data_IF_813518905561
#
_entry.id   IF_813518905561
#
_cell.length_a   1.000
_cell.length_b   1.000
_cell.length_c   1.000
_cell.angle_alpha   90.00
_cell.angle_beta   90.00
_cell.angle_gamma   90.00
#
_symmetry.space_group_name_H-M   'P 1'
#
loop_
_entity.id
_entity.type
_entity.pdbx_description
1 polymer ?
#
# COMPACT_ATOMS: atom_id res chain seq x y z
N UNK A 1 12.22 12.59 43.71
CA UNK A 1 10.23 12.50 43.13
C UNK A 1 10.62 13.75 41.84
N UNK A 2 9.92 13.89 41.41
CA UNK A 2 9.60 12.82 40.24
C UNK A 2 9.45 13.38 39.18
N UNK A 3 9.92 13.08 37.87
CA UNK A 3 10.10 14.04 36.60
C UNK A 3 8.38 13.11 35.49
N UNK A 4 7.11 14.43 35.54
CA UNK A 4 6.72 13.95 34.69
C UNK A 4 6.81 14.06 33.59
N UNK A 5 7.15 12.96 32.51
CA UNK A 5 7.14 13.07 31.28
C UNK A 5 6.36 13.15 30.45
N UNK A 6 5.41 14.39 30.30
CA UNK A 6 4.17 14.08 29.47
C UNK A 6 4.64 13.22 28.21
N UNK A 7 3.59 11.69 28.07
CA UNK A 7 3.53 10.90 27.08
C UNK A 7 2.71 11.82 25.40
N UNK A 8 3.54 12.33 24.64
CA UNK A 8 3.20 12.99 23.50
C UNK A 8 2.12 11.45 23.09
N UNK A 9 0.65 11.09 23.46
CA UNK A 9 -0.14 10.56 22.72
C UNK A 9 -0.36 10.82 20.98
N UNK A 10 0.60 10.59 20.02
CA UNK A 10 0.37 10.62 18.55
C UNK A 10 -0.99 10.12 18.44
N UNK A 11 -1.96 11.30 17.82
CA UNK A 11 -2.79 11.04 16.78
C UNK A 11 -2.81 9.75 16.05
N UNK A 12 -3.68 8.86 15.73
CA UNK A 12 -2.97 7.71 14.80
C UNK A 12 -3.40 8.21 13.09
N UNK A 13 -2.81 8.37 12.36
CA UNK A 13 -2.52 9.14 11.25
C UNK A 13 -4.14 8.46 10.57
N UNK A 14 -4.69 9.56 10.02
CA UNK A 14 -6.22 9.55 9.45
C UNK A 14 -6.35 8.27 8.58
N UNK A 15 -7.19 8.25 7.81
CA UNK A 15 -7.74 6.62 6.63
C UNK A 15 -6.97 7.49 5.81
N UNK A 16 -7.36 9.18 5.16
CA UNK A 16 -6.98 9.71 4.35
C UNK A 16 -5.75 10.12 4.08
N UNK A 17 -4.87 9.88 4.73
CA UNK A 17 -3.18 10.17 4.30
C UNK A 17 -2.25 9.05 3.79
N UNK A 18 -3.37 8.07 3.37
CA UNK A 18 -2.65 6.90 2.84
C UNK A 18 -3.12 6.23 1.48
N UNK A 19 -3.79 7.23 0.65
CA UNK A 19 -4.01 6.69 -0.72
C UNK A 19 -3.08 6.88 -1.70
N UNK A 20 -3.37 6.44 -2.73
CA UNK A 20 -2.19 6.76 -3.77
C UNK A 20 -1.21 5.45 -3.66
N UNK A 21 -0.12 5.69 -4.56
CA UNK A 21 1.37 4.86 -4.63
C UNK A 21 1.99 5.69 -3.97
N UNK A 22 2.89 4.77 -2.94
CA UNK A 22 4.50 4.69 -2.29
C UNK A 22 5.54 4.27 -2.28
N UNK A 23 6.32 4.67 -2.58
CA UNK A 23 7.64 3.68 -2.62
C UNK A 23 8.27 3.60 -1.86
N UNK A 24 8.36 2.29 -1.08
CA UNK A 24 8.72 2.08 0.06
C UNK A 24 10.66 1.90 0.30
N UNK A 25 10.60 1.55 -0.91
CA UNK A 25 12.03 1.31 -0.92
C UNK A 25 12.03 1.48 -2.47
N UNK A 26 13.61 2.09 -3.03
CA UNK A 26 14.00 2.78 -3.66
C UNK A 26 15.42 2.12 -4.42
N UNK A 27 15.93 1.52 -5.71
CA UNK A 27 17.27 0.63 -6.29
C UNK A 27 17.27 1.33 -7.37
N UNK A 28 18.58 1.33 -7.77
CA UNK A 28 19.30 1.62 -8.72
C UNK A 28 18.96 0.55 -9.91
N UNK A 29 18.25 0.59 -11.44
CA UNK A 29 18.22 -0.37 -11.83
C UNK A 29 17.21 -1.38 -11.16
N UNK A 30 16.05 -1.17 -10.59
CA UNK A 30 15.18 -2.51 -10.30
C UNK A 30 15.03 -3.53 -11.60
N UNK A 31 15.42 -4.41 -11.07
CA UNK A 31 14.80 -6.01 -11.71
C UNK A 31 13.21 -6.60 -11.96
N UNK A 32 12.40 -5.94 -10.94
CA UNK A 32 11.51 -6.03 -10.55
C UNK A 32 10.62 -4.98 -9.76
N UNK A 33 9.24 -4.54 -9.61
CA UNK A 33 8.42 -4.16 -8.74
C UNK A 33 8.10 -4.71 -8.35
N UNK A 34 7.57 -4.86 -6.93
CA UNK A 34 6.35 -5.42 -6.07
C UNK A 34 5.44 -4.54 -5.37
N UNK A 35 4.18 -4.30 -5.99
CA UNK A 35 3.35 -3.50 -5.41
C UNK A 35 2.24 -4.51 -4.12
N UNK A 36 2.01 -3.71 -3.02
CA UNK A 36 1.64 -4.48 -2.41
C UNK A 36 0.40 -3.73 -1.79
N UNK A 37 -0.67 -4.42 -1.69
CA UNK A 37 -2.32 -3.62 -1.95
C UNK A 37 -3.02 -4.30 -0.61
N UNK A 38 -3.52 -3.06 0.17
CA UNK A 38 -4.54 -3.62 1.31
C UNK A 38 -5.91 -4.24 0.68
N UNK A 39 -6.43 -4.75 1.51
CA UNK A 39 -7.78 -5.04 1.11
C UNK A 39 -9.25 -4.32 1.85
N UNK A 40 -10.27 -4.51 1.78
CA UNK A 40 -11.17 -3.76 2.43
C UNK A 40 -11.09 -2.95 3.74
N UNK A 41 -11.56 -1.98 3.72
CA UNK A 41 -11.29 -0.82 4.89
C UNK A 41 -9.37 -0.86 5.47
N UNK A 42 -9.01 -1.80 5.04
CA UNK A 42 -7.53 -1.28 4.94
C UNK A 42 -7.17 0.18 5.22
N UNK A 43 -5.63 -0.32 5.53
CA UNK A 43 -4.42 1.03 5.66
C UNK A 43 -3.01 0.54 4.63
N UNK A 44 -2.89 0.84 4.10
CA UNK A 44 -1.42 0.51 3.16
C UNK A 44 -0.27 -0.10 3.63
N UNK A 45 -0.24 0.27 4.94
CA UNK A 45 0.72 0.10 5.71
C UNK A 45 0.25 -1.26 7.04
N UNK A 46 -0.67 -0.29 7.93
CA UNK A 46 -1.74 -1.24 8.90
C UNK A 46 -1.85 -2.64 8.78
N UNK A 47 -2.40 -2.96 7.68
CA UNK A 47 -2.93 -4.21 7.31
C UNK A 47 -1.91 -5.53 6.91
N UNK A 48 -1.02 -4.86 6.75
CA UNK A 48 0.67 -5.62 6.79
C UNK A 48 1.80 -5.49 8.14
N UNK A 49 1.03 -4.87 9.21
CA UNK A 49 1.72 -4.63 10.52
C UNK A 49 1.34 -5.89 11.50
N UNK A 50 2.09 -6.43 11.89
CA UNK A 50 1.44 -7.66 12.81
C UNK A 50 1.73 -6.76 15.00
N UNK A 51 0.64 -7.42 15.33
CA UNK A 51 0.64 -6.77 16.70
C UNK A 51 1.74 -7.08 17.56
N UNK A 52 1.90 -5.82 18.07
CA UNK A 52 3.64 -4.84 19.12
C UNK A 52 4.31 -5.10 17.54
N UNK A 53 4.31 -4.75 16.54
CA UNK A 53 5.25 -4.00 15.67
C UNK A 53 5.11 -2.81 15.40
N UNK A 54 6.55 -2.41 14.72
CA UNK A 54 5.97 -1.18 14.53
C UNK A 54 5.76 -0.57 13.28
N UNK A 55 6.39 -1.62 12.34
CA UNK A 55 6.34 -1.40 10.62
C UNK A 55 6.10 -2.47 9.76
N UNK A 56 5.59 -2.28 8.66
CA UNK A 56 5.06 -4.06 8.45
C UNK A 56 6.18 -4.65 7.81
N UNK A 57 5.68 -6.20 7.52
CA UNK A 57 6.74 -7.02 6.87
C UNK A 57 7.20 -6.64 5.77
N UNK A 58 6.20 -6.05 4.58
CA UNK A 58 7.33 -5.85 3.52
C UNK A 58 8.13 -5.06 3.19
N UNK A 59 8.19 -3.89 4.02
CA UNK A 59 9.15 -2.99 4.69
C UNK A 59 10.60 -3.04 5.40
N UNK A 60 10.71 -4.62 6.34
CA UNK A 60 11.33 -5.11 7.04
C UNK A 60 12.55 -6.40 6.84
N UNK A 61 11.18 -7.18 5.22
CA UNK A 61 11.69 -8.28 5.23
C UNK A 61 12.21 -8.40 3.82
N UNK A 62 11.38 -7.66 2.73
CA UNK A 62 11.58 -7.81 0.99
C UNK A 62 12.56 -6.98 0.85
N UNK A 63 13.61 -6.07 1.62
CA UNK A 63 14.36 -5.10 0.81
C UNK A 63 15.93 -6.09 1.07
N UNK A 64 15.51 -7.57 2.18
CA UNK A 64 16.65 -8.11 2.53
C UNK A 64 16.71 -9.27 1.66
N UNK A 65 15.45 -9.85 1.24
CA UNK A 65 15.00 -11.23 0.62
C UNK A 65 15.66 -10.68 -0.88
N UNK A 66 14.81 -9.71 -1.45
CA UNK A 66 14.73 -9.18 -2.75
C UNK A 66 15.77 -7.57 -3.16
N UNK A 67 17.10 -7.51 -2.69
CA UNK A 67 17.63 -6.19 -3.20
C UNK A 67 17.49 -5.73 -4.20
N UNK A 68 17.21 -6.04 -5.35
CA UNK A 68 17.18 -5.77 -6.45
C UNK A 68 15.67 -5.26 -6.94
N UNK A 69 14.90 -5.51 -5.72
CA UNK A 69 13.13 -5.14 -6.32
C UNK A 69 13.03 -3.73 -5.81
N UNK A 70 12.10 -2.80 -6.55
CA UNK A 70 12.08 -1.61 -6.44
C UNK A 70 10.35 -1.91 -5.62
N UNK A 71 9.99 -1.62 -4.18
CA UNK A 71 8.64 -2.00 -3.29
C UNK A 71 7.96 -0.88 -3.25
N UNK A 72 7.11 -0.95 -3.64
CA UNK A 72 5.72 -0.51 -3.31
C UNK A 72 4.63 -0.71 -2.61
N UNK A 73 3.58 0.40 -1.97
CA UNK A 73 2.62 0.21 -1.60
C UNK A 73 1.26 0.95 -1.94
N UNK A 74 0.49 0.35 -1.78
CA UNK A 74 -0.76 1.30 -3.01
C UNK A 74 -2.02 1.47 -1.59
N UNK A 75 -2.37 2.51 -1.77
CA UNK A 75 -3.91 2.59 -0.42
C UNK A 75 -4.98 3.57 -2.19
N UNK A 76 -6.22 2.65 -1.41
CA UNK A 76 -7.27 3.15 -2.30
C UNK A 76 -8.50 3.43 -0.98
N UNK A 77 -9.49 4.14 -1.81
CA UNK A 77 -10.48 4.17 -0.87
C UNK A 77 -11.13 2.90 -0.69
N UNK A 78 -11.19 2.42 0.57
CA UNK A 78 -12.27 0.97 0.55
C UNK A 78 -12.99 1.13 1.65
N UNK A 79 -13.80 1.83 1.35
CA UNK A 79 -15.23 1.86 2.54
C UNK A 79 -15.89 0.92 2.38
N UNK A 80 -16.37 0.19 3.45
CA UNK A 80 -17.24 -0.94 3.02
C UNK A 80 -18.95 -0.71 2.15
N UNK A 81 -18.83 0.39 2.76
CA UNK A 81 -20.18 0.83 2.63
C UNK A 81 -20.59 1.49 0.98
N UNK A 82 -19.49 2.16 0.55
CA UNK A 82 -19.44 2.65 -0.72
C UNK A 82 -19.12 1.17 -1.89
N UNK A 83 -18.31 0.27 -1.62
CA UNK A 83 -18.52 -0.67 -2.23
C UNK A 83 -19.54 -1.86 -2.41
N UNK A 84 -20.36 -1.98 -1.01
CA UNK A 84 -21.29 -3.10 -1.16
C UNK A 84 -22.78 -2.47 -1.61
N UNK A 85 -22.70 -0.94 -2.30
CA UNK A 85 -23.98 -0.69 -2.80
C UNK A 85 -23.75 -1.09 -4.05
N UNK A 86 -24.65 -0.48 -4.71
CA UNK A 86 -25.23 -0.97 -6.65
C UNK A 86 -24.03 -0.20 -7.44
N UNK A 87 -24.08 0.90 -6.82
CA UNK A 87 -22.96 1.63 -7.23
C UNK A 87 -21.27 0.79 -7.09
N UNK A 88 -20.99 -0.37 -6.42
CA UNK A 88 -19.89 -0.29 -6.12
C UNK A 88 -18.89 -1.07 -6.73
N UNK A 89 -19.65 -1.54 -8.39
CA UNK A 89 -18.91 -2.18 -9.17
C UNK A 89 -18.03 -1.05 -10.07
N UNK A 90 -19.16 0.19 -10.17
CA UNK A 90 -18.32 1.37 -10.57
C UNK A 90 -17.55 1.71 -9.94
N UNK A 91 -17.61 1.92 -8.66
CA UNK A 91 -16.07 2.18 -7.67
C UNK A 91 -14.88 1.32 -7.84
N UNK A 92 -15.23 -0.28 -7.97
CA UNK A 92 -14.11 -0.90 -8.20
C UNK A 92 -13.35 -0.69 -9.49
N UNK A 93 -13.95 -0.25 -10.78
CA UNK A 93 -13.64 -0.30 -11.78
C UNK A 93 -12.70 1.06 -11.93
N UNK A 94 -13.02 2.23 -11.22
CA UNK A 94 -12.89 3.47 -11.35
C UNK A 94 -11.12 3.59 -10.18
N UNK A 95 -11.58 2.65 -9.08
CA UNK A 95 -10.14 2.57 -8.20
C UNK A 95 -8.98 1.30 -9.12
N UNK A 96 -9.44 0.63 -10.30
CA UNK A 96 -8.35 0.10 -11.15
C UNK A 96 -7.83 0.80 -12.55
N UNK A 97 -8.82 1.53 -12.95
CA UNK A 97 -8.37 2.71 -13.11
C UNK A 97 -7.50 3.96 -13.19
N UNK A 98 -7.70 3.91 -11.67
CA UNK A 98 -6.71 5.30 -10.81
C UNK A 98 -5.60 4.98 -10.64
N UNK A 99 -5.19 3.36 -9.98
CA UNK A 99 -4.75 2.27 -10.22
C UNK A 99 -3.24 2.15 -10.94
N UNK A 100 -4.36 1.56 -12.54
CA UNK A 100 -2.99 2.10 -13.76
C UNK A 100 -2.75 2.71 -14.00
N UNK A 101 -3.42 4.01 -13.93
CA UNK A 101 -2.70 5.43 -14.00
C UNK A 101 -1.24 6.06 -13.17
N UNK A 102 -1.58 5.69 -12.08
CA UNK A 102 -0.93 6.20 -11.09
C UNK A 102 0.37 5.12 -11.36
N UNK A 103 0.33 4.08 -11.11
CA UNK A 103 1.34 2.82 -11.46
C UNK A 103 2.11 2.83 -12.75
N UNK A 104 0.99 3.66 -13.93
CA UNK A 104 2.14 3.70 -15.43
C UNK A 104 2.71 5.26 -15.22
N UNK A 105 1.79 6.48 -14.59
CA UNK A 105 3.18 7.46 -14.29
C UNK A 105 4.42 7.11 -13.55
N UNK A 106 4.42 6.57 -12.31
CA UNK A 106 5.50 5.71 -11.76
C UNK A 106 6.20 4.87 -12.44
N UNK A 107 5.97 4.59 -13.90
CA UNK A 107 6.82 3.26 -14.57
C UNK A 107 7.15 3.43 -15.79
N UNK A 108 7.35 4.92 -16.29
CA UNK A 108 7.93 5.23 -17.55
C UNK A 108 8.47 4.31 -18.47
N UNK A 109 9.72 4.46 -17.80
CA UNK A 109 11.23 3.85 -17.97
C UNK A 109 11.31 2.41 -17.83
N UNK A 110 10.21 1.71 -17.78
CA UNK A 110 9.93 0.33 -16.74
C UNK A 110 9.54 -0.69 -18.15
N UNK A 111 9.88 -0.34 -19.41
CA UNK A 111 9.77 -1.59 -20.45
C UNK A 111 10.67 -2.76 -20.15
N UNK A 112 9.49 -4.15 -20.05
CA UNK A 112 9.95 -5.25 -20.04
C UNK A 112 10.61 -5.55 -18.41
N UNK A 113 10.13 -4.99 -17.68
CA UNK A 113 10.28 -5.01 -16.30
C UNK A 113 9.49 -5.73 -15.58
N UNK A 114 9.28 -6.77 -15.12
CA UNK A 114 8.03 -7.38 -14.58
C UNK A 114 7.27 -7.01 -13.35
N UNK A 115 6.30 -7.24 -13.25
CA UNK A 115 5.50 -6.48 -11.60
C UNK A 115 4.76 -7.66 -11.01
N UNK A 116 5.08 -7.73 -9.66
CA UNK A 116 4.26 -8.28 -8.88
C UNK A 116 3.49 -7.71 -7.78
N UNK A 117 2.22 -8.52 -7.87
CA UNK A 117 1.14 -7.72 -7.16
C UNK A 117 0.89 -8.87 -5.64
N UNK A 118 1.32 -8.21 -4.31
CA UNK A 118 0.61 -8.71 -3.19
C UNK A 118 -0.31 -8.11 -2.93
N UNK A 119 -1.66 -9.24 -2.90
CA UNK A 119 -2.83 -8.42 -2.50
C UNK A 119 -3.54 -9.05 -1.34
N UNK A 120 -4.14 -8.29 -0.24
CA UNK A 120 -4.82 -8.90 0.69
C UNK A 120 -6.45 -9.06 0.51
N UNK A 121 -6.89 -10.04 0.32
CA UNK A 121 -8.77 -9.82 0.68
C UNK A 121 -9.03 -9.71 -0.99
N UNK A 122 -10.38 -8.81 -0.81
CA UNK A 122 -11.18 -8.01 -1.86
C UNK A 122 -10.02 -6.86 -2.60
N UNK A 123 -8.41 -6.51 -2.26
CA UNK A 123 -7.66 -5.55 -2.65
C UNK A 123 -7.60 -6.71 -4.37
N UNK A 124 -7.88 -8.10 -4.19
CA UNK A 124 -7.58 -8.79 -5.91
C UNK A 124 -9.10 -8.36 -6.71
N UNK A 125 -9.67 -7.75 -6.44
CA UNK A 125 -10.81 -7.31 -7.12
C UNK A 125 -10.81 -5.96 -8.14
N UNK A 126 -9.18 -5.47 -7.45
CA UNK A 126 -8.96 -3.78 -8.14
C UNK A 126 -7.79 -4.13 -9.03
N UNK A 127 -7.46 -5.45 -8.92
CA UNK A 127 -6.54 -6.19 -10.18
C UNK A 127 -6.97 -6.66 -10.95
#
# INVERSE_FOLDING_TARGET
>A
MGGSSSKVSATPPSKAEALGPYVVTSVQHPKVDVVVLHGFTGHREKTWTAEGETEPWFKTLLPKDLPTARIMTYGYDADVLHLTRVAGQNTIREHAKTLINDLSALRTDTVGRPIIFVVHSLGGLVI
#
